data_IF_075233012841
#
_entry.id   IF_075233012841
#
_cell.length_a   1.000
_cell.length_b   1.000
_cell.length_c   1.000
_cell.angle_alpha   90.00
_cell.angle_beta   90.00
_cell.angle_gamma   90.00
#
_symmetry.space_group_name_H-M   'P 1'
#
loop_
_entity.id
_entity.type
_entity.pdbx_description
1 polymer ?
#
# COMPACT_ATOMS: atom_id res chain seq x y z
N UNK A 1 -24.15 -0.07 -8.46
CA UNK A 1 -23.83 -0.60 -7.20
C UNK A 1 -25.43 -1.60 -7.11
N UNK A 2 -25.41 -2.41 -6.87
CA UNK A 2 -26.22 -3.75 -5.72
C UNK A 2 -26.47 -3.68 -4.78
N UNK A 3 -27.77 -3.44 -4.20
CA UNK A 3 -28.23 -2.69 -2.93
C UNK A 3 -27.83 -4.45 -2.17
N UNK A 4 -27.67 -5.05 -2.77
CA UNK A 4 -27.46 -6.62 -1.68
C UNK A 4 -26.06 -7.13 -1.50
N UNK A 5 -25.91 -7.67 -0.15
CA UNK A 5 -24.12 -7.66 0.48
C UNK A 5 -23.74 -8.72 -0.57
N UNK A 6 -22.67 -8.20 -0.83
CA UNK A 6 -21.90 -9.61 -2.14
C UNK A 6 -21.56 -10.96 -0.79
N UNK A 7 -21.95 -12.12 -1.11
CA UNK A 7 -21.42 -13.22 -0.11
C UNK A 7 -20.42 -14.13 -1.14
N UNK A 8 -19.59 -14.45 -0.14
CA UNK A 8 -18.29 -15.63 -0.90
C UNK A 8 -18.80 -16.96 -0.59
N UNK A 9 -18.42 -17.90 -1.04
CA UNK A 9 -17.71 -19.09 -0.41
C UNK A 9 -17.19 -18.93 0.86
N UNK A 10 -17.55 -19.86 1.76
CA UNK A 10 -16.99 -19.97 3.17
C UNK A 10 -15.23 -20.35 3.07
N UNK A 11 -14.49 -19.35 3.73
CA UNK A 11 -13.00 -20.22 4.24
C UNK A 11 -12.20 -18.79 3.53
N UNK A 12 -12.07 -18.15 2.98
CA UNK A 12 -11.88 -16.75 2.54
C UNK A 12 -12.28 -15.68 2.11
N UNK A 13 -11.56 -14.66 2.24
CA UNK A 13 -11.83 -13.00 2.78
C UNK A 13 -12.12 -12.61 0.69
N UNK A 14 -13.04 -12.18 0.78
CA UNK A 14 -13.13 -11.94 -0.85
C UNK A 14 -11.79 -11.29 -1.49
N UNK A 15 -11.32 -11.61 -2.53
CA UNK A 15 -9.95 -10.80 -3.33
C UNK A 15 -9.59 -9.69 -2.86
N UNK A 16 -10.78 -8.46 -2.68
CA UNK A 16 -10.70 -7.31 -2.35
C UNK A 16 -10.15 -7.05 -1.00
N UNK A 17 -10.15 -7.43 0.08
CA UNK A 17 -10.24 -7.36 1.43
C UNK A 17 -8.76 -8.25 1.51
N UNK A 18 -8.48 -9.35 0.69
CA UNK A 18 -7.30 -10.19 0.74
C UNK A 18 -6.10 -9.20 0.20
N UNK A 19 -6.74 -8.07 -0.59
CA UNK A 19 -5.65 -7.56 -1.50
C UNK A 19 -4.96 -6.25 -0.40
N UNK A 20 -5.71 -6.23 0.64
CA UNK A 20 -5.45 -5.41 1.28
C UNK A 20 -4.02 -5.85 2.87
N UNK A 21 -4.17 -7.14 2.48
CA UNK A 21 -3.43 -7.36 3.66
C UNK A 21 -1.84 -6.81 3.00
N UNK A 22 -0.94 -6.63 4.50
CA UNK A 22 0.34 -6.88 4.04
C UNK A 22 0.86 -8.24 3.02
N UNK A 23 2.37 -7.99 2.51
CA UNK A 23 2.52 -9.32 1.88
C UNK A 23 4.29 -9.56 2.85
N UNK A 24 4.65 -10.60 2.19
CA UNK A 24 5.96 -10.62 2.61
C UNK A 24 6.14 -11.13 4.35
N UNK A 25 7.64 -10.64 4.82
CA UNK A 25 7.88 -10.28 6.06
C UNK A 25 7.22 -9.61 7.08
N UNK A 26 6.11 -8.50 6.20
CA UNK A 26 4.80 -8.09 7.31
C UNK A 26 3.74 -8.86 7.31
N UNK A 27 3.41 -9.47 6.77
CA UNK A 27 2.30 -10.47 6.90
C UNK A 27 2.50 -11.50 8.24
N UNK A 28 4.37 -11.52 7.76
CA UNK A 28 4.80 -12.97 8.73
C UNK A 28 4.62 -12.14 10.42
N UNK A 29 5.14 -11.05 10.52
CA UNK A 29 4.87 -9.95 11.71
C UNK A 29 3.76 -10.14 12.30
N UNK A 30 2.84 -9.99 11.44
CA UNK A 30 1.14 -9.34 11.73
C UNK A 30 0.62 -10.82 12.26
N UNK A 31 1.03 -11.97 11.51
CA UNK A 31 0.71 -12.76 11.72
C UNK A 31 0.92 -13.44 13.91
N UNK A 32 2.74 -13.03 13.60
CA UNK A 32 2.91 -13.59 14.83
C UNK A 32 2.58 -12.43 16.38
N UNK A 33 2.27 -11.12 15.45
CA UNK A 33 1.37 -10.36 16.57
C UNK A 33 -0.02 -10.85 16.95
N UNK A 34 -0.48 -11.36 16.29
CA UNK A 34 -2.33 -11.61 16.55
C UNK A 34 -2.37 -13.04 16.75
N UNK A 35 -1.10 -13.96 17.21
CA UNK A 35 -1.07 -15.67 17.48
C UNK A 35 -2.04 -16.05 16.29
N UNK A 36 -2.59 -15.86 15.27
CA UNK A 36 -2.67 -16.43 14.64
C UNK A 36 -2.69 -17.23 13.11
N UNK A 37 -3.14 -18.59 12.15
CA UNK A 37 -2.89 -18.62 10.78
C UNK A 37 -2.70 -17.70 10.01
N UNK A 38 -1.99 -18.01 8.80
CA UNK A 38 -2.06 -17.66 7.47
C UNK A 38 -3.01 -17.68 7.25
N UNK A 39 -4.03 -18.66 7.41
CA UNK A 39 -5.12 -19.02 6.96
C UNK A 39 -6.54 -18.19 7.78
N UNK A 40 -6.22 -17.27 8.91
CA UNK A 40 -7.02 -16.57 9.49
C UNK A 40 -7.23 -15.40 9.11
N UNK A 41 -7.63 -15.27 7.71
CA UNK A 41 -7.50 -13.71 7.08
C UNK A 41 -8.15 -12.48 7.29
N UNK A 42 -9.51 -13.11 8.54
CA UNK A 42 -10.17 -12.04 8.98
C UNK A 42 -9.32 -11.70 10.32
N UNK A 43 -8.56 -12.15 11.18
CA UNK A 43 -8.21 -11.35 12.22
C UNK A 43 -6.79 -11.06 11.82
N UNK A 44 -6.35 -11.09 10.73
CA UNK A 44 -5.03 -10.71 10.20
C UNK A 44 -6.10 -9.17 9.71
N UNK A 45 -6.52 -8.81 9.02
CA UNK A 45 -7.35 -7.65 8.68
C UNK A 45 -7.99 -6.94 9.50
N UNK A 46 -8.61 -7.60 10.87
CA UNK A 46 -8.74 -6.61 11.96
C UNK A 46 -7.62 -5.64 12.49
N UNK A 47 -6.77 -6.65 12.46
CA UNK A 47 -5.42 -6.10 12.73
C UNK A 47 -4.82 -4.90 12.22
N UNK A 48 -4.73 -4.56 10.63
CA UNK A 48 -4.50 -3.83 9.76
C UNK A 48 -5.35 -3.11 9.46
N UNK A 49 -6.88 -3.14 9.41
CA UNK A 49 -7.72 -2.55 8.54
C UNK A 49 -8.05 -1.28 8.43
N UNK A 50 -7.74 -0.93 9.99
CA UNK A 50 -7.97 0.44 10.32
C UNK A 50 -7.51 1.39 9.54
N UNK A 51 -6.13 1.42 8.91
CA UNK A 51 -5.23 2.33 8.05
C UNK A 51 -4.75 1.39 6.55
N UNK A 52 -5.53 0.84 5.98
CA UNK A 52 -5.56 0.73 4.61
C UNK A 52 -5.04 1.66 3.27
N UNK A 53 -5.06 0.99 2.05
CA UNK A 53 -5.09 1.94 0.73
C UNK A 53 -6.51 2.08 0.80
N UNK A 54 -6.59 3.44 0.53
CA UNK A 54 -7.80 3.60 0.03
C UNK A 54 -8.65 4.14 1.26
N UNK A 55 -10.42 4.43 0.98
CA UNK A 55 -11.18 5.32 1.97
C UNK A 55 -11.66 4.05 2.57
N UNK A 56 -11.56 2.66 2.22
CA UNK A 56 -12.41 1.80 3.44
C UNK A 56 -11.45 1.14 4.46
N UNK A 57 -12.42 0.69 5.57
CA UNK A 57 -11.84 0.68 6.90
C UNK A 57 -12.60 -0.38 7.27
N UNK A 58 -11.83 -1.73 7.83
CA UNK A 58 -12.44 -2.80 8.71
C UNK A 58 -12.44 -2.94 9.85
N UNK A 59 -13.17 -2.95 10.83
CA UNK A 59 -13.32 -2.99 12.16
C UNK A 59 -14.08 -3.81 13.10
N UNK A 60 -13.85 -4.23 14.32
CA UNK A 60 -14.79 -5.52 14.67
C UNK A 60 -16.45 -4.35 14.75
N UNK A 61 -17.30 -5.52 14.86
CA UNK A 61 -18.37 -5.51 14.76
C UNK A 61 -19.11 -4.38 16.04
N UNK A 62 -19.57 -2.92 16.23
CA UNK A 62 -20.02 -2.70 17.13
C UNK A 62 -19.09 -1.12 17.31
N UNK A 63 -17.76 -1.24 16.86
CA UNK A 63 -16.77 0.15 16.99
C UNK A 63 -17.21 0.90 15.59
N UNK A 64 -16.73 2.08 15.74
CA UNK A 64 -16.87 3.18 14.96
C UNK A 64 -15.60 3.38 14.50
N UNK A 65 -15.40 3.17 12.97
CA UNK A 65 -14.45 4.03 12.50
C UNK A 65 -13.77 5.04 12.72
N UNK A 66 -12.07 4.73 13.29
CA UNK A 66 -11.90 6.17 13.78
C UNK A 66 -10.04 6.44 12.76
N UNK A 67 -9.77 7.60 12.89
CA UNK A 67 -8.89 7.56 12.00
C UNK A 67 -7.77 7.36 13.03
N UNK A 68 -6.81 6.33 13.03
CA UNK A 68 -5.79 5.55 13.98
C UNK A 68 -4.51 7.28 14.23
N UNK A 69 -4.15 6.79 15.40
CA UNK A 69 -3.06 7.53 15.61
C UNK A 69 -1.93 7.41 14.68
N UNK A 70 -0.83 8.04 13.88
CA UNK A 70 -0.05 7.66 12.92
C UNK A 70 1.30 7.48 14.24
N UNK A 71 1.87 6.30 13.95
CA UNK A 71 3.12 5.59 14.20
C UNK A 71 4.18 6.91 15.06
N UNK A 72 4.56 7.62 14.06
CA UNK A 72 4.88 9.24 14.52
C UNK A 72 4.08 10.21 14.36
N UNK A 73 4.55 11.55 14.85
CA UNK A 73 3.61 12.99 14.64
C UNK A 73 4.78 13.74 15.00
N UNK A 74 5.56 14.29 14.00
CA UNK A 74 6.57 15.50 14.14
C UNK A 74 6.80 16.37 13.04
N UNK A 75 7.40 17.16 13.51
CA UNK A 75 7.99 18.43 12.31
C UNK A 75 9.08 18.27 11.81
N UNK A 76 10.07 17.56 12.58
CA UNK A 76 11.37 17.44 12.18
C UNK A 76 11.67 15.77 12.07
N UNK A 77 11.93 15.16 11.16
CA UNK A 77 12.59 13.87 9.98
C UNK A 77 13.64 13.44 11.02
N UNK A 78 15.06 14.21 11.26
CA UNK A 78 15.54 13.59 12.56
C UNK A 78 15.99 13.44 13.57
N UNK A 79 14.30 14.21 14.32
CA UNK A 79 13.92 12.96 15.79
C UNK A 79 13.41 11.89 15.66
N UNK A 80 13.62 11.64 14.05
CA UNK A 80 12.64 10.14 14.28
C UNK A 80 13.56 9.31 14.07
N UNK A 81 14.03 7.79 14.87
CA UNK A 81 14.28 6.54 15.01
C UNK A 81 13.91 5.43 14.11
N UNK A 82 14.41 5.90 13.01
CA UNK A 82 13.54 4.39 12.05
C UNK A 82 13.79 3.03 12.09
N UNK A 83 14.69 2.51 12.80
CA UNK A 83 14.44 1.24 13.33
C UNK A 83 13.30 1.21 14.75
N UNK A 84 13.11 2.33 15.66
CA UNK A 84 12.45 2.25 16.16
C UNK A 84 11.25 1.56 15.38
N UNK A 85 10.61 2.29 14.78
CA UNK A 85 9.72 2.81 13.55
C UNK A 85 9.11 1.42 13.25
N UNK A 86 10.18 1.41 12.48
CA UNK A 86 10.30 -0.42 12.03
C UNK A 86 10.00 -1.46 12.89
N UNK A 87 10.81 -0.96 14.17
CA UNK A 87 10.10 -1.91 15.13
C UNK A 87 8.85 -1.78 15.72
N UNK A 88 8.36 -0.89 15.86
CA UNK A 88 7.09 -0.79 16.39
C UNK A 88 5.68 -1.10 15.74
N UNK A 89 6.28 -1.45 14.07
CA UNK A 89 5.22 -1.85 13.22
C UNK A 89 5.81 -3.64 13.66
N UNK A 90 6.86 -3.56 14.58
CA UNK A 90 7.06 -4.89 14.74
C UNK A 90 7.62 -5.55 15.77
N UNK A 91 6.58 -4.42 16.81
CA UNK A 91 6.70 -4.77 18.18
C UNK A 91 4.96 -5.93 18.75
N UNK A 92 4.67 -5.76 17.66
CA UNK A 92 4.17 -7.59 17.75
C UNK A 92 4.53 -8.64 17.89
N UNK A 93 5.61 -8.57 16.87
CA UNK A 93 6.77 -9.61 16.86
C UNK A 93 7.46 -9.45 17.96
N UNK A 94 7.42 -10.54 19.01
CA UNK A 94 8.22 -11.09 19.53
C UNK A 94 9.58 -11.49 19.53
N UNK A 95 10.55 -10.60 20.30
CA UNK A 95 12.41 -11.27 19.69
C UNK A 95 12.39 -12.45 20.18
N UNK A 96 13.29 -12.72 18.59
CA UNK A 96 13.87 -13.90 18.54
C UNK A 96 13.86 -14.77 17.52
N UNK A 97 13.55 -14.49 16.68
CA UNK A 97 13.62 -15.35 15.27
C UNK A 97 13.46 -14.21 13.85
N UNK A 98 15.38 -13.84 13.60
CA UNK A 98 15.07 -13.40 12.08
C UNK A 98 15.96 -14.92 11.20
N UNK A 99 15.22 -14.87 10.24
CA UNK A 99 15.59 -15.91 9.29
C UNK A 99 14.70 -16.00 8.27
N UNK A 100 14.36 -15.10 7.28
CA UNK A 100 14.70 -15.10 5.84
C UNK A 100 14.53 -13.81 4.87
N UNK A 101 15.14 -13.64 4.04
CA UNK A 101 15.72 -12.15 3.55
C UNK A 101 14.75 -12.58 2.08
N UNK A 102 13.94 -11.61 1.44
CA UNK A 102 13.04 -11.41 0.34
C UNK A 102 11.55 -11.42 1.04
N UNK A 103 11.36 -10.16 1.31
CA UNK A 103 9.86 -9.33 0.17
C UNK A 103 10.34 -7.78 0.63
N UNK A 104 9.71 -7.18 0.37
CA UNK A 104 9.61 -5.83 0.05
C UNK A 104 9.77 -4.97 1.17
N UNK A 105 9.85 -3.22 0.61
CA UNK A 105 10.65 -2.47 1.62
C UNK A 105 9.52 -2.34 2.72
N UNK A 106 10.31 -1.97 3.74
CA UNK A 106 9.41 -1.54 5.33
C UNK A 106 8.25 -0.19 4.92
N UNK A 107 7.35 -0.38 4.69
CA UNK A 107 6.57 0.70 4.45
C UNK A 107 5.25 1.15 5.58
N UNK A 108 5.79 2.08 6.44
CA UNK A 108 4.89 2.62 7.54
C UNK A 108 4.45 3.79 7.51
N UNK A 109 2.97 4.20 7.80
CA UNK A 109 2.76 4.77 7.85
C UNK A 109 3.08 6.13 8.61
N UNK A 110 3.46 7.29 8.40
CA UNK A 110 3.78 8.35 9.47
C UNK A 110 3.10 9.57 9.25
N UNK A 111 3.33 10.69 10.02
CA UNK A 111 2.44 11.60 10.06
C UNK A 111 3.87 12.79 10.18
N UNK A 112 4.25 13.78 8.84
CA UNK A 112 4.98 14.41 9.25
C UNK A 112 4.99 15.95 8.58
N UNK A 113 4.79 17.14 9.46
CA UNK A 113 4.42 18.38 9.67
C UNK A 113 3.08 18.12 9.05
N UNK A 114 2.26 17.43 9.65
CA UNK A 114 0.93 18.02 9.47
C UNK A 114 -0.40 16.83 8.54
N UNK A 115 1.09 16.30 7.32
CA UNK A 115 0.98 15.68 5.97
C UNK A 115 1.13 14.14 6.20
N UNK A 116 0.63 13.21 5.35
CA UNK A 116 0.63 11.43 5.65
C UNK A 116 1.00 10.99 5.18
N UNK A 117 2.37 10.48 5.41
CA UNK A 117 3.09 9.85 4.32
C UNK A 117 3.35 8.13 4.35
N UNK A 118 3.82 7.68 3.20
CA UNK A 118 4.49 6.07 4.50
C UNK A 118 6.07 6.02 3.67
N UNK A 119 6.71 5.77 5.28
CA UNK A 119 7.84 6.19 5.15
C UNK A 119 8.25 4.54 4.32
N UNK A 120 9.10 4.63 4.03
CA UNK A 120 10.07 3.08 2.88
C UNK A 120 11.46 2.99 3.39
N UNK A 121 11.67 2.10 4.02
CA UNK A 121 13.08 1.66 3.90
C UNK A 121 14.11 0.66 3.54
N UNK A 122 15.26 0.21 3.49
CA UNK A 122 15.94 -0.66 2.87
C UNK A 122 15.77 -1.69 3.61
N UNK A 123 15.65 -3.07 3.03
CA UNK A 123 15.97 -4.21 3.88
C UNK A 123 17.45 -4.58 3.88
N UNK A 124 17.29 -5.24 5.66
CA UNK A 124 19.11 -5.53 5.61
C UNK A 124 19.47 -5.92 4.66
N UNK A 125 19.28 -6.97 3.98
CA UNK A 125 19.97 -7.80 2.97
C UNK A 125 19.64 -7.21 1.90
N UNK A 126 19.21 -5.73 1.16
CA UNK A 126 19.01 -5.02 -0.07
C UNK A 126 19.63 -3.85 -0.12
N UNK A 127 21.00 -3.01 -0.11
CA UNK A 127 21.05 -1.55 -0.02
C UNK A 127 20.70 -1.47 -1.57
N UNK A 128 20.24 0.12 -1.22
CA UNK A 128 20.07 0.85 -2.46
C UNK A 128 18.62 1.00 -2.74
N UNK A 129 18.01 -0.03 -2.32
CA UNK A 129 16.84 0.06 -3.07
C UNK A 129 15.86 1.04 -2.82
N UNK A 130 16.21 1.90 -1.70
CA UNK A 130 15.42 2.97 -1.39
C UNK A 130 15.88 3.97 -2.73
N UNK A 131 17.20 4.11 -2.90
CA UNK A 131 17.31 5.03 -3.95
C UNK A 131 17.23 4.87 -5.21
N UNK A 132 17.24 4.13 -5.37
CA UNK A 132 16.38 2.85 -6.53
C UNK A 132 15.51 3.75 -6.64
N UNK A 133 14.66 3.80 -5.74
CA UNK A 133 12.96 3.95 -5.96
C UNK A 133 13.12 5.76 -6.04
N UNK A 134 13.68 6.52 -5.49
CA UNK A 134 13.92 8.02 -5.07
C UNK A 134 14.23 8.12 -6.66
N UNK A 135 15.19 7.72 -7.33
CA UNK A 135 15.23 8.04 -8.69
C UNK A 135 14.56 7.55 -9.60
N UNK A 136 14.07 6.53 -9.56
CA UNK A 136 12.32 6.03 -10.64
C UNK A 136 11.48 6.89 -10.61
N UNK A 137 10.94 7.69 -9.29
CA UNK A 137 10.23 8.36 -9.11
C UNK A 137 10.50 10.05 -9.20
N UNK A 138 11.83 10.50 -9.39
CA UNK A 138 11.91 11.79 -9.87
C UNK A 138 12.15 11.07 -11.51
N UNK A 139 12.91 10.66 -12.40
CA UNK A 139 12.38 10.43 -13.41
C UNK A 139 11.27 10.21 -14.12
N UNK A 140 10.24 9.62 -13.13
CA UNK A 140 9.20 9.74 -14.09
C UNK A 140 8.43 11.12 -13.81
N UNK A 141 8.44 11.92 -12.88
CA UNK A 141 7.94 13.00 -12.53
C UNK A 141 8.78 13.81 -13.41
N UNK A 142 10.00 14.10 -14.08
CA UNK A 142 10.79 14.76 -15.21
C UNK A 142 10.04 14.74 -16.24
N UNK A 143 9.60 13.50 -16.26
CA UNK A 143 8.79 12.39 -17.70
C UNK A 143 7.23 13.41 -17.34
N UNK A 144 6.94 14.15 -16.82
CA UNK A 144 5.35 14.52 -16.51
C UNK A 144 4.18 13.45 -16.35
N UNK A 145 5.28 12.23 -15.82
CA UNK A 145 4.40 10.88 -15.88
C UNK A 145 3.82 11.35 -14.10
N UNK A 146 2.03 11.15 -13.58
CA UNK A 146 1.70 11.31 -12.01
C UNK A 146 2.59 10.43 -11.84
N UNK A 147 3.31 10.95 -10.53
CA UNK A 147 3.81 10.18 -9.55
C UNK A 147 3.52 10.31 -8.06
N UNK A 148 3.72 9.96 -6.82
CA UNK A 148 3.08 10.61 -5.40
C UNK A 148 4.45 11.50 -5.40
N UNK A 149 4.23 12.59 -4.47
CA UNK A 149 5.42 12.95 -4.01
C UNK A 149 6.26 12.56 -2.99
N UNK A 150 7.77 12.30 -3.37
CA UNK A 150 8.30 11.82 -2.20
C UNK A 150 9.30 12.52 -2.27
N UNK A 151 10.22 12.33 -1.04
CA UNK A 151 11.82 13.12 -0.14
C UNK A 151 12.49 11.71 0.40
N UNK A 152 13.46 12.30 0.39
CA UNK A 152 14.78 11.54 0.85
C UNK A 152 15.08 12.39 2.20
N UNK A 153 14.69 11.39 3.77
CA UNK A 153 15.01 11.93 4.82
C UNK A 153 16.41 11.59 5.58
N UNK A 154 16.82 11.92 6.49
CA UNK A 154 17.52 11.03 7.33
C UNK A 154 16.71 10.78 8.86
N UNK A 155 16.71 10.02 9.71
CA UNK A 155 16.90 9.65 10.82
C UNK A 155 17.88 10.32 11.65
N UNK A 156 17.37 9.74 13.17
CA UNK A 156 18.46 10.87 14.44
C UNK A 156 20.00 10.29 14.20
N UNK A 157 20.06 8.77 13.38
CA UNK A 157 21.54 7.85 13.00
C UNK A 157 21.72 8.39 11.28
N UNK A 158 20.80 9.06 11.00
CA UNK A 158 21.64 9.41 9.69
C UNK A 158 21.23 8.45 8.72
N UNK A 159 20.70 7.25 9.12
CA UNK A 159 19.95 6.29 8.06
C UNK A 159 18.91 7.05 6.71
N UNK A 160 19.25 6.31 5.88
CA UNK A 160 17.79 6.97 4.84
C UNK A 160 16.60 6.44 4.83
N UNK A 161 15.67 7.21 4.77
CA UNK A 161 14.55 6.57 4.69
C UNK A 161 13.68 7.63 3.41
N UNK A 162 13.03 6.87 2.85
CA UNK A 162 12.27 7.87 1.66
C UNK A 162 10.63 7.47 1.78
N UNK A 163 10.24 8.99 2.37
CA UNK A 163 8.81 9.56 2.14
C UNK A 163 7.78 9.69 1.04
N UNK A 164 6.99 9.18 1.60
CA UNK A 164 6.09 9.04 0.05
C UNK A 164 4.74 9.60 0.06
N UNK A 165 4.29 11.08 -0.03
CA UNK A 165 2.88 11.05 0.52
C UNK A 165 1.85 10.59 -0.11
N UNK A 166 0.92 10.25 0.84
CA UNK A 166 -0.22 9.41 0.50
C UNK A 166 -1.32 10.20 -0.37
N UNK A 167 -1.42 9.62 -1.43
CA UNK A 167 -2.25 10.37 -2.63
C UNK A 167 -3.68 10.03 -2.18
N UNK A 168 -4.31 9.12 -1.34
CA UNK A 168 -5.53 8.40 -0.97
C UNK A 168 -6.04 8.72 -0.11
N UNK A 169 -5.05 10.25 0.57
CA UNK A 169 -5.43 10.98 1.54
C UNK A 169 -5.54 12.35 1.46
N UNK A 170 -6.59 12.96 1.15
CA UNK A 170 -6.52 14.66 1.28
C UNK A 170 -7.12 15.80 2.17
N UNK A 171 -6.33 17.00 2.63
CA UNK A 171 -7.02 17.26 3.86
C UNK A 171 -8.07 18.58 3.29
N UNK A 172 -9.65 18.11 3.44
CA UNK A 172 -10.39 18.98 3.33
C UNK A 172 -10.30 19.98 4.13
N UNK A 173 -11.16 21.26 3.77
CA UNK A 173 -11.32 22.96 3.87
C UNK A 173 -11.02 23.28 5.29
N UNK A 174 -11.66 22.07 6.29
CA UNK A 174 -11.69 22.47 7.44
C UNK A 174 -10.08 22.14 8.05
N UNK A 175 -9.48 21.44 7.30
CA UNK A 175 -8.13 21.00 7.49
C UNK A 175 -8.11 19.32 8.09
N UNK A 176 -9.72 18.69 8.23
CA UNK A 176 -9.91 17.13 8.37
C UNK A 176 -9.23 16.70 7.50
N UNK A 177 -8.50 15.30 7.80
CA UNK A 177 -8.56 14.51 6.72
C UNK A 177 -9.93 13.66 5.67
N UNK A 178 -9.96 13.57 4.97
CA UNK A 178 -10.57 12.82 4.07
C UNK A 178 -10.02 11.72 3.28
N UNK A 179 -10.32 10.68 3.28
CA UNK A 179 -9.82 9.20 2.30
C UNK A 179 -10.15 8.85 0.97
N UNK A 180 -9.45 9.16 0.17
CA UNK A 180 -10.23 8.52 -1.26
C UNK A 180 -10.50 7.40 -1.70
N UNK A 181 -11.33 6.77 -2.19
CA UNK A 181 -11.50 5.36 -2.96
C UNK A 181 -10.62 5.05 -3.75
N UNK A 182 -9.96 3.88 -3.56
CA UNK A 182 -8.79 3.27 -4.13
C UNK A 182 -8.77 2.10 -4.47
N UNK A 183 -8.61 1.59 -5.92
CA UNK A 183 -8.14 -0.22 -5.96
C UNK A 183 -6.72 -0.07 -6.78
N UNK A 184 -6.51 -1.83 -6.37
CA UNK A 184 -5.40 -2.01 -7.32
C UNK A 184 -5.90 -2.16 -8.63
N UNK A 185 -4.88 -3.16 -9.37
CA UNK A 185 -5.00 -3.43 -10.78
C UNK A 185 -5.96 -4.86 -10.47
N UNK A 186 -5.32 -5.63 -9.46
CA UNK A 186 -5.49 -6.87 -8.85
C UNK A 186 -7.44 -7.02 -8.44
N UNK A 187 -7.36 -6.43 -7.26
CA UNK A 187 -8.56 -5.80 -6.96
C UNK A 187 -9.55 -5.69 -7.91
N UNK A 188 -9.35 -4.56 -8.71
CA UNK A 188 -10.74 -4.58 -9.63
C UNK A 188 -10.46 -5.60 -10.91
N UNK A 189 -9.75 -6.33 -10.82
CA UNK A 189 -10.11 -7.64 -12.07
C UNK A 189 -10.38 -8.90 -10.87
N UNK A 190 -10.40 -8.58 -9.81
CA UNK A 190 -11.26 -9.47 -8.34
C UNK A 190 -9.99 -11.05 -8.15
N UNK A 191 -9.06 -10.48 -8.75
CA UNK A 191 -7.89 -11.63 -8.35
C UNK A 191 -7.26 -11.59 -6.72
N UNK A 192 -7.06 -13.22 -6.43
CA UNK A 192 -6.41 -13.23 -5.37
C UNK A 192 -5.23 -12.66 -5.34
N UNK A 193 -4.32 -12.15 -4.09
CA UNK A 193 -2.72 -11.85 -4.27
C UNK A 193 -2.07 -12.55 -4.69
N UNK A 194 -2.42 -13.95 -4.52
CA UNK A 194 -1.33 -15.29 -4.82
C UNK A 194 -1.39 -15.16 -6.36
N UNK A 195 -2.40 -14.22 -6.79
CA UNK A 195 -2.43 -14.73 -8.49
C UNK A 195 -2.16 -13.11 -9.27
N UNK A 196 -1.13 -11.81 -8.63
CA UNK A 196 -1.07 -11.03 -8.67
C UNK A 196 -0.10 -10.95 -10.32
N UNK A 197 0.67 -12.02 -10.52
CA UNK A 197 1.81 -12.10 -11.07
C UNK A 197 1.32 -13.38 -12.37
N UNK A 198 0.02 -13.85 -12.36
CA UNK A 198 -0.92 -14.52 -13.53
C UNK A 198 -1.27 -13.60 -14.32
N UNK A 199 -1.23 -12.43 -15.20
CA UNK A 199 -1.63 -11.12 -15.58
C UNK A 199 -0.58 -10.14 -16.34
N UNK A 200 -0.95 -10.22 -17.74
CA UNK A 200 -0.16 -9.42 -18.04
C UNK A 200 -0.07 -7.79 -17.91
N UNK A 201 0.83 -6.97 -17.91
CA UNK A 201 0.69 -5.60 -17.76
C UNK A 201 -1.02 -4.92 -18.71
N UNK A 202 -0.48 -5.63 -19.82
CA UNK A 202 -1.62 -4.88 -20.89
C UNK A 202 -3.28 -5.64 -20.35
N UNK A 203 -3.34 -6.73 -19.59
CA UNK A 203 -4.40 -7.02 -18.97
C UNK A 203 -4.96 -6.25 -17.78
N UNK A 204 -4.34 -5.66 -17.26
CA UNK A 204 -4.19 -4.89 -16.10
C UNK A 204 -5.08 -3.35 -16.64
N UNK A 205 -4.11 -2.59 -18.13
CA UNK A 205 -4.32 -1.92 -18.41
C UNK A 205 -5.66 -1.63 -19.19
N UNK A 206 -6.42 -2.71 -19.35
CA UNK A 206 -7.23 -2.89 -19.98
C UNK A 206 -8.75 -3.12 -19.20
N UNK A 207 -8.26 -3.60 -17.90
CA UNK A 207 -8.96 -3.65 -16.81
C UNK A 207 -9.49 -2.69 -16.65
N UNK A 208 -8.29 -2.03 -15.81
CA UNK A 208 -8.87 -0.50 -15.36
C UNK A 208 -9.53 0.73 -16.37
N UNK A 209 -9.27 0.84 -17.65
CA UNK A 209 -9.65 1.21 -18.65
C UNK A 209 -11.20 1.25 -19.10
N UNK A 210 -11.58 -0.11 -18.26
CA UNK A 210 -12.87 -1.20 -18.63
C UNK A 210 -13.66 -0.16 -17.74
N UNK A 211 -13.47 0.02 -16.76
CA UNK A 211 -13.77 0.94 -15.48
C UNK A 211 -13.77 2.42 -15.47
N UNK A 212 -13.28 3.28 -16.61
CA UNK A 212 -13.18 4.58 -16.12
C UNK A 212 -14.14 5.31 -17.60
N UNK A 213 -14.89 6.13 -16.92
CA UNK A 213 -16.01 6.86 -17.71
C UNK A 213 -15.59 7.17 -18.89
N UNK A 214 -14.11 7.47 -19.23
CA UNK A 214 -13.80 8.50 -20.18
C UNK A 214 -13.43 7.74 -20.99
N UNK A 215 -14.51 7.11 -22.21
CA UNK A 215 -13.79 6.54 -22.98
C UNK A 215 -13.43 6.73 -24.78
N UNK A 216 -12.52 7.31 -24.42
CA UNK A 216 -11.51 8.27 -25.45
C UNK A 216 -9.96 7.23 -25.60
N UNK A 217 -9.80 6.35 -24.81
CA UNK A 217 -8.79 5.48 -25.06
C UNK A 217 -8.84 3.96 -25.94
N UNK A 218 -9.88 3.44 -26.11
CA UNK A 218 -10.18 2.76 -26.70
C UNK A 218 -10.13 2.97 -28.16
N UNK A 219 -10.06 4.00 -28.98
CA UNK A 219 -9.63 4.05 -30.26
C UNK A 219 -8.04 3.73 -30.68
N UNK A 220 -7.49 3.97 -29.35
CA UNK A 220 -5.71 4.00 -30.05
C UNK A 220 -5.21 2.76 -30.41
N UNK A 221 -5.65 1.75 -29.03
CA UNK A 221 -4.82 0.35 -29.05
C UNK A 221 -5.15 -0.19 -30.16
N UNK A 222 -6.36 -0.15 -31.01
CA UNK A 222 -6.88 -1.04 -31.91
C UNK A 222 -6.11 -0.75 -33.12
N UNK A 223 -5.91 0.69 -33.02
CA UNK A 223 -5.05 1.19 -34.84
C UNK A 223 -3.54 0.91 -34.89
N UNK A 224 -2.75 0.37 -33.97
CA UNK A 224 -1.30 -0.42 -33.68
C UNK A 224 -1.22 -1.42 -34.40
N UNK A 225 -2.67 -2.57 -34.56
CA UNK A 225 -2.01 -4.00 -34.67
C UNK A 225 -2.52 -4.33 -36.27
N UNK A 226 -3.03 -3.40 -36.87
CA UNK A 226 -3.45 -3.47 -38.30
C UNK A 226 -2.59 -2.93 -39.64
N UNK A 227 -1.14 -2.24 -39.45
CA UNK A 227 -0.73 -1.49 -40.60
C UNK A 227 0.62 -1.85 -40.52
N UNK A 228 1.03 -3.28 -41.20
CA UNK A 228 2.25 -4.09 -41.68
C UNK A 228 1.93 -4.66 -43.16
N UNK A 229 2.01 -3.32 -44.03
CA UNK A 229 1.90 -4.09 -45.92
C UNK A 229 2.94 -5.26 -45.96
N UNK A 230 2.52 -5.85 -46.59
CA UNK A 230 3.50 -6.88 -47.43
C UNK A 230 4.50 -6.67 -48.64
#
# INVERSE_FOLDING_TARGET
>A
MTDHPVETPAGALPPFFAGLLPEGHRLSVLRDATKTSFDDELTLLLAVGADVPGDVQVVPSGEIPTEPAPLADTSRPEELDFAALANAVDRHAIPGVQDKASASMLTTPLSLRGQRYLLKLDPPNHAHLLVNEALHLSAAKDLKIPVAKSHIIADMHGLPGLLVERFDRVQDKDRSWVRLPMEDGAQVMGLPPASKYSVTSEDVAAALAGQCKAHSWQAAICTCSSSLPG
#
